data_IF_577154157923
#
_entry.id   IF_577154157923
#
_cell.length_a   1.000
_cell.length_b   1.000
_cell.length_c   1.000
_cell.angle_alpha   90.00
_cell.angle_beta   90.00
_cell.angle_gamma   90.00
#
_symmetry.space_group_name_H-M   'P 1'
#
loop_
_entity.id
_entity.type
_entity.pdbx_description
1 polymer ?
#
# COMPACT_ATOMS: atom_id res chain seq x y z
N UNK A 1 78.79 18.06 21.42
CA UNK A 1 77.21 18.84 22.17
C UNK A 1 76.42 18.28 21.65
N UNK A 2 75.54 17.63 22.59
CA UNK A 2 73.95 17.28 22.42
C UNK A 2 73.33 18.20 22.76
N UNK A 3 72.19 18.67 21.59
CA UNK A 3 71.48 19.90 21.35
C UNK A 3 70.00 18.77 22.31
N UNK A 4 70.08 19.18 23.73
CA UNK A 4 68.64 18.42 23.94
C UNK A 4 68.01 19.33 23.89
N UNK A 5 67.05 18.74 22.94
CA UNK A 5 65.44 19.93 22.88
C UNK A 5 64.51 19.03 24.08
N UNK A 6 64.76 20.15 24.87
CA UNK A 6 63.23 19.84 25.75
C UNK A 6 62.30 20.77 25.33
N UNK A 7 61.81 19.59 25.58
CA UNK A 7 60.27 19.72 24.99
C UNK A 7 59.17 20.85 25.46
N UNK A 8 58.49 22.18 25.31
CA UNK A 8 57.91 23.02 26.19
C UNK A 8 57.37 22.05 27.45
N UNK A 9 57.23 22.62 28.60
CA UNK A 9 56.14 22.00 30.01
C UNK A 9 55.27 22.63 29.59
N UNK A 10 54.65 22.74 28.36
CA UNK A 10 53.43 23.68 28.78
C UNK A 10 52.60 23.53 27.33
N UNK A 11 52.73 22.02 26.67
CA UNK A 11 52.05 21.45 25.85
C UNK A 11 51.24 20.60 26.51
N UNK A 12 49.47 21.63 26.34
CA UNK A 12 48.44 20.72 26.88
C UNK A 12 48.29 19.41 25.94
N UNK A 13 48.53 18.44 27.32
CA UNK A 13 47.60 17.08 26.72
C UNK A 13 46.45 17.31 26.00
N UNK A 14 46.50 16.35 25.20
CA UNK A 14 45.47 16.42 23.95
C UNK A 14 44.56 15.45 24.44
N UNK A 15 43.41 16.09 25.41
CA UNK A 15 42.06 16.03 26.11
C UNK A 15 41.64 14.63 24.83
N UNK A 16 41.79 13.45 24.55
CA UNK A 16 41.43 12.51 24.31
C UNK A 16 40.69 11.23 25.31
N UNK A 17 39.72 11.77 26.28
CA UNK A 17 38.77 11.48 26.80
C UNK A 17 38.10 9.79 26.63
N UNK A 18 38.11 9.90 25.14
CA UNK A 18 37.80 8.81 24.30
C UNK A 18 36.21 8.55 24.57
N UNK A 19 35.69 9.99 24.37
CA UNK A 19 34.04 9.82 25.02
C UNK A 19 33.74 10.19 23.46
N UNK A 20 34.29 10.28 22.31
CA UNK A 20 33.64 10.54 21.57
C UNK A 20 34.08 9.44 20.48
N UNK A 21 35.20 8.58 20.72
CA UNK A 21 34.54 6.87 20.70
C UNK A 21 33.47 5.93 21.07
N UNK A 22 33.41 6.35 22.56
CA UNK A 22 32.13 5.76 23.26
C UNK A 22 30.44 6.26 22.34
N UNK A 23 30.73 7.70 22.61
CA UNK A 23 29.72 8.27 21.16
C UNK A 23 29.40 8.00 20.64
N UNK A 24 30.32 7.71 19.20
CA UNK A 24 30.17 6.79 18.33
C UNK A 24 29.38 5.88 18.29
N UNK A 25 30.21 5.12 19.34
CA UNK A 25 29.86 3.78 18.97
C UNK A 25 28.56 3.39 19.98
N UNK A 26 28.01 4.49 20.87
CA UNK A 26 26.36 4.05 20.80
C UNK A 26 25.43 4.89 19.55
N UNK A 27 25.77 5.72 18.85
CA UNK A 27 25.49 6.04 17.94
C UNK A 27 24.90 5.12 16.80
N UNK A 28 26.08 4.42 16.64
CA UNK A 28 26.28 3.18 15.19
C UNK A 28 25.27 2.23 15.70
N UNK A 29 25.20 1.84 17.02
CA UNK A 29 24.81 1.02 17.46
C UNK A 29 22.60 1.73 17.35
N UNK A 30 21.93 2.78 17.71
CA UNK A 30 21.20 3.14 17.83
C UNK A 30 21.25 3.07 16.16
N UNK A 31 21.63 3.39 14.96
CA UNK A 31 21.38 3.42 13.92
C UNK A 31 21.35 1.58 13.35
N UNK A 32 21.91 1.10 14.02
CA UNK A 32 21.39 -0.27 13.67
C UNK A 32 20.11 -1.21 14.14
N UNK A 33 20.37 -0.57 15.38
CA UNK A 33 18.31 -0.85 15.71
C UNK A 33 17.52 -0.40 15.29
N UNK A 34 17.50 1.10 14.91
CA UNK A 34 16.50 1.62 13.54
C UNK A 34 16.55 0.97 12.36
N UNK A 35 17.64 0.66 11.70
CA UNK A 35 17.54 -0.01 10.45
C UNK A 35 16.73 -1.34 10.60
N UNK A 36 16.96 -2.23 11.59
CA UNK A 36 16.57 -3.48 12.07
C UNK A 36 14.96 -3.27 12.19
N UNK A 37 14.72 -1.97 13.02
CA UNK A 37 12.99 -1.85 13.37
C UNK A 37 12.12 -1.46 12.12
N UNK A 38 13.00 -0.91 11.22
CA UNK A 38 12.37 -0.29 9.96
C UNK A 38 12.37 -1.66 9.08
N UNK A 39 13.03 -2.68 8.79
CA UNK A 39 13.33 -3.38 8.03
C UNK A 39 12.41 -4.48 8.52
N UNK A 40 11.89 -4.68 9.87
CA UNK A 40 10.98 -5.45 10.00
C UNK A 40 9.46 -4.78 9.81
N UNK A 41 9.32 -3.70 10.10
CA UNK A 41 8.17 -2.89 9.47
C UNK A 41 7.98 -2.83 8.15
N UNK A 42 9.20 -2.80 7.32
CA UNK A 42 8.68 -3.17 5.44
C UNK A 42 8.51 -4.60 5.34
N UNK A 43 8.99 -5.74 6.07
CA UNK A 43 8.69 -7.02 6.02
C UNK A 43 7.59 -7.06 6.48
N UNK A 44 6.63 -6.71 7.46
CA UNK A 44 4.94 -7.06 8.07
C UNK A 44 3.95 -5.98 6.91
N UNK A 45 4.45 -5.17 6.26
CA UNK A 45 3.72 -4.54 5.15
C UNK A 45 4.06 -5.52 3.58
N UNK A 46 5.29 -5.90 3.32
CA UNK A 46 5.15 -6.94 2.36
C UNK A 46 4.67 -8.02 3.38
N UNK A 47 4.58 -9.03 4.49
CA UNK A 47 3.50 -10.03 4.53
C UNK A 47 2.20 -9.91 4.20
N UNK A 48 1.81 -8.65 4.79
CA UNK A 48 0.17 -8.30 4.45
C UNK A 48 -0.59 -8.00 3.28
N UNK A 49 0.43 -7.62 2.56
CA UNK A 49 0.44 -7.28 0.85
C UNK A 49 0.01 -9.11 0.24
N UNK A 50 0.97 -9.39 0.66
CA UNK A 50 0.97 -11.14 -0.15
C UNK A 50 0.08 -11.61 0.64
N UNK A 51 -0.98 -11.44 1.83
CA UNK A 51 -1.97 -11.81 2.16
C UNK A 51 -3.40 -11.28 0.98
N UNK A 52 -3.07 -10.15 0.94
CA UNK A 52 -3.95 -9.41 0.30
C UNK A 52 -4.44 -9.52 -1.51
N UNK A 53 -3.71 -10.31 -2.25
CA UNK A 53 -3.88 -10.55 -3.48
C UNK A 53 -3.41 -11.58 -4.02
N UNK A 54 -2.60 -12.48 -3.76
CA UNK A 54 -1.54 -13.15 -4.20
C UNK A 54 -2.11 -14.58 -4.44
N UNK A 55 -3.13 -14.99 -5.05
CA UNK A 55 -3.78 -16.76 -5.66
C UNK A 55 -3.98 -15.97 -7.00
N UNK A 56 -4.18 -15.31 -7.58
CA UNK A 56 -4.58 -15.54 -9.12
C UNK A 56 -3.81 -14.55 -10.36
N UNK A 57 -3.37 -13.96 -10.38
CA UNK A 57 -2.82 -13.56 -11.90
C UNK A 57 -0.63 -13.15 -11.61
N UNK A 58 -0.41 -13.97 -12.23
CA UNK A 58 1.32 -13.81 -12.22
C UNK A 58 1.01 -13.34 -13.97
N UNK A 59 1.35 -12.22 -14.85
CA UNK A 59 1.64 -11.78 -15.83
C UNK A 59 2.24 -12.79 -16.54
N UNK A 60 3.64 -13.01 -16.07
CA UNK A 60 4.73 -13.34 -16.59
C UNK A 60 4.78 -14.97 -17.13
N UNK A 61 3.65 -15.42 -15.97
CA UNK A 61 2.96 -16.87 -16.19
C UNK A 61 1.66 -17.31 -16.77
N UNK A 62 0.79 -16.19 -16.91
CA UNK A 62 -0.44 -16.48 -17.33
C UNK A 62 -0.69 -15.31 -18.27
N UNK A 63 -0.39 -15.32 -19.71
CA UNK A 63 -0.53 -14.39 -20.77
C UNK A 63 -1.85 -14.04 -21.29
N UNK A 64 -2.89 -15.30 -20.92
CA UNK A 64 -4.55 -15.88 -21.32
C UNK A 64 -4.90 -16.17 -19.98
N UNK A 65 -5.81 -14.82 -19.65
CA UNK A 65 -6.94 -15.42 -18.73
C UNK A 65 -8.07 -15.46 -19.10
N UNK A 66 -9.36 -16.67 -18.55
CA UNK A 66 -10.50 -17.23 -19.17
C UNK A 66 -11.04 -17.33 -18.18
N UNK A 67 -11.99 -16.32 -18.21
CA UNK A 67 -12.86 -15.88 -17.29
C UNK A 67 -14.26 -17.07 -17.99
N UNK A 68 -14.06 -18.48 -16.90
CA UNK A 68 -14.78 -19.48 -17.37
C UNK A 68 -16.30 -19.01 -16.47
N UNK A 69 -16.30 -17.85 -15.87
CA UNK A 69 -18.10 -18.36 -15.51
C UNK A 69 -19.03 -17.81 -16.45
N UNK A 70 -20.38 -18.25 -16.05
CA UNK A 70 -21.36 -18.88 -16.81
C UNK A 70 -21.77 -17.20 -17.49
N UNK A 71 -21.67 -16.50 -18.27
CA UNK A 71 -21.94 -15.52 -19.29
C UNK A 71 -23.61 -15.35 -19.65
N UNK A 72 -24.19 -14.23 -18.91
CA UNK A 72 -25.77 -14.65 -19.53
C UNK A 72 -25.83 -13.84 -20.61
N UNK A 73 -26.41 -14.69 -21.92
CA UNK A 73 -26.46 -13.84 -23.18
C UNK A 73 -28.00 -12.85 -23.01
N UNK A 74 -28.82 -13.15 -22.29
CA UNK A 74 -30.19 -12.67 -22.49
C UNK A 74 -30.39 -11.52 -21.65
N UNK A 75 -31.09 -10.04 -22.13
CA UNK A 75 -31.20 -8.66 -21.33
C UNK A 75 -31.74 -9.16 -20.02
N UNK A 76 -31.35 -8.62 -19.25
CA UNK A 76 -31.95 -8.27 -17.98
C UNK A 76 -34.07 -8.19 -18.17
N UNK A 77 -34.38 -7.36 -19.41
CA UNK A 77 -35.83 -7.55 -19.51
C UNK A 77 -36.46 -8.65 -19.99
N UNK A 78 -35.49 -9.96 -20.54
CA UNK A 78 -36.33 -10.48 -21.00
C UNK A 78 -35.68 -11.71 -19.95
N UNK A 79 -35.15 -11.99 -19.13
CA UNK A 79 -34.78 -12.94 -17.56
C UNK A 79 -36.02 -12.38 -16.97
N UNK A 80 -36.57 -11.45 -16.83
CA UNK A 80 -37.52 -10.92 -15.78
C UNK A 80 -39.08 -10.56 -16.41
N UNK A 81 -39.24 -11.36 -17.64
CA UNK A 81 -40.38 -10.95 -18.68
C UNK A 81 -41.11 -12.36 -18.31
N UNK A 82 -42.78 -11.82 -17.45
CA UNK A 82 -43.63 -13.06 -17.17
C UNK A 82 -44.96 -12.45 -17.58
N UNK A 83 -45.59 -13.37 -17.74
CA UNK A 83 -47.30 -13.61 -18.48
C UNK A 83 -48.08 -12.10 -17.68
N UNK A 84 -47.95 -12.18 -16.50
CA UNK A 84 -48.62 -10.90 -15.62
C UNK A 84 -48.08 -9.55 -16.34
N UNK A 85 -49.01 -8.75 -16.74
CA UNK A 85 -48.04 -7.41 -17.28
C UNK A 85 -48.59 -6.37 -15.88
N UNK A 86 -49.05 -6.78 -14.86
CA UNK A 86 -48.92 -6.16 -13.68
C UNK A 86 -47.91 -5.80 -13.37
N UNK A 87 -47.31 -7.47 -12.74
CA UNK A 87 -46.22 -7.80 -12.41
C UNK A 87 -44.94 -7.48 -13.31
N UNK A 88 -44.91 -7.44 -14.55
CA UNK A 88 -44.13 -7.05 -15.99
C UNK A 88 -43.42 -5.53 -15.41
N UNK A 89 -44.57 -5.10 -14.95
CA UNK A 89 -44.05 -3.06 -15.17
C UNK A 89 -43.53 -2.70 -13.40
N UNK A 90 -43.60 -3.44 -12.34
CA UNK A 90 -43.01 -3.55 -11.14
C UNK A 90 -41.82 -4.27 -11.02
N UNK A 91 -41.59 -5.01 -11.76
CA UNK A 91 -40.52 -5.87 -12.01
C UNK A 91 -39.25 -5.21 -12.59
N UNK A 92 -39.55 -4.70 -13.69
CA UNK A 92 -38.88 -3.95 -14.56
C UNK A 92 -38.62 -2.16 -13.91
N UNK A 93 -39.48 -1.85 -13.12
CA UNK A 93 -39.14 -0.53 -12.52
C UNK A 93 -37.94 -1.24 -11.03
N UNK A 94 -38.19 -2.14 -10.22
CA UNK A 94 -37.01 -2.35 -9.70
C UNK A 94 -35.76 -2.60 -9.95
N UNK A 95 -35.88 -3.68 -11.18
CA UNK A 95 -34.76 -3.75 -12.11
C UNK A 95 -33.66 -2.69 -12.31
N UNK A 96 -35.14 -1.21 -13.01
CA UNK A 96 -34.31 -0.53 -13.42
C UNK A 96 -33.56 0.28 -11.55
N UNK A 97 -33.89 0.41 -11.10
CA UNK A 97 -33.40 0.98 -9.47
C UNK A 97 -32.14 0.33 -9.23
N UNK A 98 -32.14 -1.63 -9.50
CA UNK A 98 -30.91 -2.46 -9.01
C UNK A 98 -29.77 -1.50 -9.84
N UNK A 99 -30.13 -1.56 -11.10
CA UNK A 99 -29.27 -1.25 -12.04
C UNK A 99 -28.44 0.38 -11.64
N UNK A 100 -29.16 1.19 -11.44
CA UNK A 100 -28.79 2.50 -10.51
C UNK A 100 -27.92 2.47 -9.53
N UNK A 101 -28.56 1.69 -8.71
CA UNK A 101 -28.01 1.60 -7.35
C UNK A 101 -26.53 1.11 -7.78
N UNK A 102 -26.15 -0.31 -8.49
CA UNK A 102 -25.20 -0.72 -8.95
C UNK A 102 -23.85 0.73 -10.08
N UNK A 103 -25.03 1.17 -10.40
CA UNK A 103 -23.80 2.41 -11.13
C UNK A 103 -23.40 3.01 -10.35
N UNK A 104 -23.89 3.48 -9.04
CA UNK A 104 -23.60 4.78 -7.86
C UNK A 104 -22.77 3.89 -7.03
N UNK A 105 -23.29 2.63 -6.65
CA UNK A 105 -21.81 2.12 -6.10
C UNK A 105 -20.73 2.00 -6.65
N UNK A 106 -20.75 1.67 -7.72
CA UNK A 106 -19.51 1.58 -8.54
C UNK A 106 -18.79 3.03 -8.75
N UNK A 107 -19.55 3.93 -8.69
CA UNK A 107 -18.86 5.81 -9.29
C UNK A 107 -18.53 5.82 -7.53
N UNK A 108 -19.18 5.40 -6.59
CA UNK A 108 -18.52 5.77 -4.93
C UNK A 108 -17.21 4.76 -4.60
N UNK A 109 -17.14 3.82 -5.42
CA UNK A 109 -15.73 3.01 -5.00
C UNK A 109 -14.73 3.73 -5.82
N UNK A 110 -14.80 4.00 -7.17
CA UNK A 110 -13.72 4.36 -7.80
C UNK A 110 -13.69 6.00 -7.87
N UNK A 111 -14.28 6.76 -7.62
CA UNK A 111 -14.52 8.14 -7.43
C UNK A 111 -13.70 8.66 -6.24
N UNK A 112 -15.23 8.27 -4.99
CA UNK A 112 -14.87 9.15 -3.94
C UNK A 112 -14.51 8.19 -2.76
N UNK A 113 -14.36 6.82 -2.39
CA UNK A 113 -14.12 6.65 -1.45
C UNK A 113 -12.34 6.39 -1.50
N UNK A 114 -11.41 6.53 -2.70
CA UNK A 114 -9.93 7.17 -2.31
C UNK A 114 -9.86 7.83 -1.58
N UNK A 115 -11.02 9.10 -2.03
CA UNK A 115 -10.21 10.47 -1.54
C UNK A 115 -11.03 10.38 -0.18
N UNK A 116 -11.99 9.69 0.31
CA UNK A 116 -12.54 9.68 1.86
C UNK A 116 -11.14 9.08 2.70
N UNK A 117 -11.25 7.81 2.44
CA UNK A 117 -10.05 6.98 2.98
C UNK A 117 -8.89 7.38 3.09
N UNK A 118 -7.98 8.18 2.09
CA UNK A 118 -6.76 8.80 2.06
C UNK A 118 -6.80 10.31 2.88
N UNK A 119 -8.25 10.82 3.18
CA UNK A 119 -8.42 12.02 4.01
C UNK A 119 -7.91 13.02 2.59
N UNK A 120 -8.41 12.99 1.49
CA UNK A 120 -8.22 13.52 0.41
C UNK A 120 -6.90 13.57 -0.04
N UNK A 121 -6.06 12.51 0.31
CA UNK A 121 -4.64 12.48 -0.31
C UNK A 121 -4.56 11.46 -1.21
N UNK A 122 -5.91 10.57 -1.65
CA UNK A 122 -6.02 9.59 -2.73
C UNK A 122 -6.22 9.80 -3.66
N UNK A 123 -5.72 11.37 -4.35
CA UNK A 123 -6.84 12.10 -5.41
C UNK A 123 -5.36 12.22 -6.40
N UNK A 124 -4.05 11.46 -6.50
CA UNK A 124 -3.08 11.85 -8.03
C UNK A 124 -1.92 10.91 -7.81
N UNK A 125 -2.03 10.12 -9.13
CA UNK A 125 -0.65 9.23 -9.38
C UNK A 125 -1.91 8.67 -10.48
N UNK A 126 -1.19 9.61 -11.82
CA UNK A 126 -1.51 9.56 -13.41
C UNK A 126 -0.24 9.11 -13.38
N UNK A 127 0.12 7.92 -13.78
CA UNK A 127 1.36 7.75 -14.98
C UNK A 127 0.99 7.07 -15.63
#
# INVERSE_FOLDING_TARGET
MALETLSPDWEFDRLDDGSQKIHAEVQLKNYGKFLEEYTSQLRRIEDALDESDGDVWDFNLDPISLKLLPYEQSSLLELIKTENKVLNKVITVYAALCCEIKKLKYEAETKFYNGLLFYGEGGTYYL
#
